data_IF_616465972768
#
_entry.id   IF_616465972768
#
_cell.length_a   1.000
_cell.length_b   1.000
_cell.length_c   1.000
_cell.angle_alpha   90.00
_cell.angle_beta   90.00
_cell.angle_gamma   90.00
#
_symmetry.space_group_name_H-M   'P 1'
#
loop_
_entity.id
_entity.type
_entity.pdbx_description
1 polymer ?
#
# COMPACT_ATOMS: atom_id res chain seq x y z
N UNK A 1 -2.25 -0.55 18.23
CA UNK A 1 -0.64 0.10 17.42
C UNK A 1 -0.70 0.90 16.73
N UNK A 2 -0.51 2.10 16.58
CA UNK A 2 -0.36 3.04 15.37
C UNK A 2 0.85 2.78 14.91
N UNK A 3 0.74 2.42 13.39
CA UNK A 3 2.03 2.41 12.54
C UNK A 3 2.46 3.53 11.53
N UNK A 4 2.94 3.80 11.41
CA UNK A 4 3.89 4.51 10.23
C UNK A 4 4.41 3.69 9.10
N UNK A 5 3.86 3.64 7.87
CA UNK A 5 4.41 3.01 7.03
C UNK A 5 4.65 4.26 5.74
N UNK A 6 5.83 4.73 5.07
CA UNK A 6 6.58 5.45 4.11
C UNK A 6 6.86 4.33 2.76
N UNK A 7 5.91 4.75 2.14
CA UNK A 7 6.40 4.30 0.20
C UNK A 7 6.67 5.65 -0.62
N UNK A 8 7.94 4.93 -1.17
CA UNK A 8 8.33 5.52 -2.14
C UNK A 8 8.02 5.14 -3.78
N UNK A 9 7.81 5.69 -4.73
CA UNK A 9 7.18 5.74 -5.82
C UNK A 9 8.59 6.28 -6.87
N UNK A 10 9.83 5.75 -7.05
CA UNK A 10 10.76 5.90 -7.78
C UNK A 10 10.38 5.64 -9.33
N UNK A 11 10.09 5.08 -9.82
CA UNK A 11 9.59 4.16 -11.09
C UNK A 11 8.63 4.63 -11.71
N UNK A 12 7.56 5.62 -11.24
CA UNK A 12 6.52 5.48 -11.64
C UNK A 12 6.23 7.38 -12.54
N UNK A 13 5.63 7.23 -13.84
CA UNK A 13 5.46 8.55 -14.48
C UNK A 13 4.42 8.99 -13.49
N UNK A 14 4.90 10.70 -13.94
CA UNK A 14 3.89 11.55 -13.73
C UNK A 14 2.83 11.72 -13.72
N UNK A 15 2.18 11.33 -15.46
CA UNK A 15 0.52 11.29 -15.51
C UNK A 15 0.08 9.66 -14.55
N UNK A 16 1.08 8.51 -14.47
CA UNK A 16 0.10 7.54 -13.37
C UNK A 16 -0.06 8.00 -12.22
N UNK A 17 1.00 8.90 -11.80
CA UNK A 17 0.55 9.33 -10.37
C UNK A 17 -0.39 10.29 -10.07
N UNK A 18 -0.82 11.35 -11.33
CA UNK A 18 -2.03 11.81 -11.07
C UNK A 18 -3.03 11.29 -11.70
N UNK A 19 -3.24 9.99 -12.30
CA UNK A 19 -4.31 8.91 -12.45
C UNK A 19 -4.63 8.12 -11.28
N UNK A 20 -3.26 8.09 -10.41
CA UNK A 20 -3.64 7.28 -9.07
C UNK A 20 -3.90 7.98 -8.14
N UNK A 21 -3.78 9.55 -7.92
CA UNK A 21 -4.19 10.86 -6.84
C UNK A 21 -5.68 10.84 -7.35
N UNK A 22 -5.74 11.36 -8.58
CA UNK A 22 -7.25 11.48 -9.45
C UNK A 22 -7.49 12.96 -8.89
N UNK A 23 -8.53 13.84 -9.26
CA UNK A 23 -9.00 14.73 -8.97
C UNK A 23 -8.81 15.75 -7.73
N UNK A 24 -7.94 16.13 -7.03
CA UNK A 24 -7.43 17.23 -5.68
C UNK A 24 -7.09 15.86 -4.65
N UNK A 25 -6.25 14.24 -5.17
CA UNK A 25 -5.88 13.50 -3.98
C UNK A 25 -7.69 12.78 -3.66
N UNK A 26 -8.49 12.99 -4.82
CA UNK A 26 -10.03 12.45 -4.41
C UNK A 26 -9.20 10.63 -4.12
N UNK A 27 -8.50 10.12 -5.06
CA UNK A 27 -8.38 8.53 -4.55
C UNK A 27 -7.72 8.05 -3.52
N UNK A 28 -6.33 9.02 -2.98
CA UNK A 28 -6.01 8.94 -1.53
C UNK A 28 -7.31 9.06 -1.02
N UNK A 29 -7.82 9.82 -0.41
CA UNK A 29 -8.87 10.61 0.37
C UNK A 29 -10.14 9.30 0.11
N UNK A 30 -10.42 8.66 -0.57
CA UNK A 30 -11.34 7.25 -0.55
C UNK A 30 -10.58 6.36 0.12
N UNK A 31 -9.44 5.92 -0.12
CA UNK A 31 -8.56 5.37 0.35
C UNK A 31 -8.29 5.54 1.86
N UNK A 32 -8.02 6.54 2.16
CA UNK A 32 -7.90 6.79 3.40
C UNK A 32 -8.84 6.89 4.24
N UNK A 33 -10.39 6.81 4.09
CA UNK A 33 -11.93 7.14 4.69
C UNK A 33 -12.26 5.54 4.34
N UNK A 34 -11.65 4.28 3.52
CA UNK A 34 -12.25 3.40 3.63
C UNK A 34 -11.11 1.99 4.61
N UNK A 35 -10.19 2.71 4.90
CA UNK A 35 -9.27 1.86 5.71
C UNK A 35 -9.09 3.03 7.54
N UNK A 36 -9.70 4.03 7.59
CA UNK A 36 -9.36 4.57 8.26
C UNK A 36 -8.21 4.94 8.82
N UNK A 37 -7.77 5.65 8.13
CA UNK A 37 -6.38 5.79 8.33
C UNK A 37 -6.13 7.43 7.71
N UNK A 38 -4.65 7.95 8.21
CA UNK A 38 -4.01 8.90 7.82
C UNK A 38 -3.13 8.98 6.03
N UNK A 39 -3.23 9.57 4.89
CA UNK A 39 -2.32 9.36 4.11
C UNK A 39 -1.94 10.54 3.26
N UNK A 40 -0.73 11.10 3.58
CA UNK A 40 -0.15 11.82 3.12
C UNK A 40 0.82 12.16 1.97
N UNK A 41 0.67 12.68 1.10
CA UNK A 41 1.32 12.59 -0.11
C UNK A 41 2.53 13.63 -0.12
N UNK A 42 3.64 13.72 -0.74
CA UNK A 42 4.55 14.86 -0.52
C UNK A 42 5.29 14.30 -1.89
N UNK A 43 5.12 14.88 -3.49
CA UNK A 43 5.55 13.79 -4.48
C UNK A 43 5.03 12.34 -4.90
N UNK A 44 6.10 12.21 -4.81
CA UNK A 44 6.59 10.69 -5.15
C UNK A 44 6.67 10.05 -3.84
N UNK A 45 6.75 10.63 -2.45
CA UNK A 45 6.86 9.82 -1.37
C UNK A 45 5.05 9.91 -0.86
N UNK A 46 5.08 9.19 -0.03
CA UNK A 46 3.78 8.56 0.30
C UNK A 46 3.67 8.41 1.97
N UNK A 47 2.91 8.49 2.71
CA UNK A 47 2.79 8.50 3.97
C UNK A 47 1.60 7.71 4.61
N UNK A 48 1.49 6.92 5.21
CA UNK A 48 0.28 6.40 5.76
C UNK A 48 0.42 6.00 7.29
N UNK A 49 -0.76 6.62 8.30
CA UNK A 49 -0.47 6.39 9.80
C UNK A 49 -1.49 5.71 10.37
N UNK A 50 -1.61 4.78 10.95
CA UNK A 50 -3.32 4.42 11.42
C UNK A 50 -2.64 3.02 11.41
N UNK A 51 -3.82 2.20 12.27
CA UNK A 51 -3.62 0.52 12.75
C UNK A 51 -3.94 -0.36 11.02
N UNK A 52 -4.54 0.42 10.28
CA UNK A 52 -3.89 -0.11 8.57
C UNK A 52 -3.30 -0.14 7.76
N UNK A 53 -2.30 0.67 8.20
CA UNK A 53 -0.65 1.51 7.55
C UNK A 53 0.10 0.79 6.43
N UNK A 54 -0.18 -1.29 7.07
CA UNK A 54 0.56 -1.59 5.95
C UNK A 54 -0.83 -2.16 4.94
N UNK A 55 -1.94 -1.97 5.41
CA UNK A 55 -3.29 -2.25 4.30
C UNK A 55 -2.84 -1.05 3.29
N UNK A 56 -3.16 0.22 3.48
CA UNK A 56 -3.07 0.95 2.58
C UNK A 56 -1.58 1.48 1.93
N UNK A 57 -0.75 1.14 2.12
CA UNK A 57 0.29 0.93 1.09
C UNK A 57 0.28 -0.10 -0.13
N UNK A 58 -0.23 -1.42 0.74
CA UNK A 58 -0.59 -2.84 -0.17
C UNK A 58 -1.69 -2.22 -1.24
N UNK A 59 -2.95 -1.32 -1.04
CA UNK A 59 -3.90 -0.76 -1.73
C UNK A 59 -3.45 0.19 -2.87
N UNK A 60 -2.74 1.28 -1.81
CA UNK A 60 -1.96 1.74 -3.28
C UNK A 60 -1.35 1.42 -4.31
N UNK A 61 -0.60 0.41 -4.26
CA UNK A 61 0.46 -0.39 -5.11
C UNK A 61 -1.02 -1.11 -5.34
N UNK A 62 -1.67 -1.93 -5.15
CA UNK A 62 -3.06 -2.46 -6.71
C UNK A 62 -3.53 -1.70 -7.39
N UNK A 63 -3.56 0.30 -6.62
CA UNK A 63 -4.07 0.56 -7.34
C UNK A 63 -3.02 1.49 -8.61
N UNK A 64 -1.71 1.46 -8.02
CA UNK A 64 -0.99 1.54 -8.91
C UNK A 64 -0.78 1.10 -10.03
N UNK A 65 -0.70 -0.27 -9.83
CA UNK A 65 -0.71 -1.29 -11.08
C UNK A 65 -1.82 -1.00 -12.09
N UNK A 66 -3.45 -0.60 -11.62
CA UNK A 66 -4.43 -0.51 -12.35
C UNK A 66 -4.33 0.77 -12.76
N UNK A 67 -3.74 1.42 -12.00
CA UNK A 67 -3.78 3.04 -12.92
C UNK A 67 -2.91 3.03 -14.20
N UNK A 68 -1.87 2.08 -14.45
CA UNK A 68 -0.70 1.80 -15.70
C UNK A 68 -1.72 1.54 -16.63
N UNK A 69 -2.84 0.59 -16.44
CA UNK A 69 -3.59 -0.20 -17.71
C UNK A 69 -4.88 0.76 -17.76
N UNK A 70 -5.81 0.79 -16.65
CA UNK A 70 -6.91 1.66 -16.45
C UNK A 70 -7.05 3.05 -15.73
N UNK A 71 -8.19 3.71 -15.75
CA UNK A 71 -8.58 4.44 -15.15
C UNK A 71 -8.73 4.11 -13.35
N UNK A 72 -9.05 4.58 -12.88
CA UNK A 72 -9.19 3.71 -10.80
C UNK A 72 -10.94 4.82 -10.93
N UNK A 73 -11.14 3.65 -10.44
CA UNK A 73 -12.73 4.18 -10.40
C UNK A 73 -12.99 4.13 -8.63
N UNK A 74 -13.99 4.35 -8.35
CA UNK A 74 -14.50 4.70 -6.31
C UNK A 74 -14.47 3.49 -5.76
N UNK A 75 -15.32 2.33 -6.47
CA UNK A 75 -15.50 1.25 -6.17
C UNK A 75 -14.29 0.50 -6.55
N UNK A 76 -13.23 0.57 -7.31
CA UNK A 76 -12.13 -0.22 -7.42
C UNK A 76 -10.97 0.24 -6.00
N UNK A 77 -11.10 1.30 -5.69
CA UNK A 77 -10.70 2.24 -4.76
C UNK A 77 -11.09 1.31 -3.36
N UNK A 78 -12.23 1.41 -3.15
CA UNK A 78 -13.41 1.09 -2.22
C UNK A 78 -13.12 -0.61 -1.75
N UNK A 79 -13.30 -1.64 -2.86
CA UNK A 79 -12.50 -3.10 -3.10
C UNK A 79 -10.68 -3.16 -2.59
N UNK A 80 -10.40 -2.63 -2.97
CA UNK A 80 -8.88 -2.56 -3.00
C UNK A 80 -8.77 -2.77 -1.21
N UNK A 81 -8.97 -2.06 -0.56
CA UNK A 81 -9.07 -1.06 0.47
C UNK A 81 -9.56 -2.23 1.62
N UNK A 82 -10.78 -3.07 1.48
CA UNK A 82 -11.57 -3.87 2.26
C UNK A 82 -10.86 -5.47 1.97
N UNK A 83 -10.53 -5.34 0.69
CA UNK A 83 -9.43 -6.79 0.63
C UNK A 83 -8.11 -6.92 1.17
N UNK A 84 -7.32 -5.03 1.32
CA UNK A 84 -6.12 -5.06 1.65
C UNK A 84 -6.46 -5.28 3.73
N UNK A 85 -7.21 -4.52 3.92
CA UNK A 85 -7.82 -4.06 5.59
C UNK A 85 -7.81 -6.20 5.78
N UNK A 86 -9.10 -6.49 5.02
CA UNK A 86 -8.70 -8.15 5.85
C UNK A 86 -7.95 -9.06 5.47
N UNK A 87 -7.21 -8.77 4.17
CA UNK A 87 -5.71 -9.18 4.61
C UNK A 87 -4.70 -8.79 5.34
N UNK A 88 -4.51 -7.33 6.35
CA UNK A 88 -4.10 -6.97 7.17
C UNK A 88 -4.56 -7.72 8.54
N UNK A 89 -6.22 -7.66 8.79
CA UNK A 89 -6.54 -8.00 9.92
C UNK A 89 -6.47 -9.59 10.35
N UNK A 90 -6.09 -10.02 9.10
CA UNK A 90 -6.12 -11.74 8.99
C UNK A 90 -4.28 -12.11 8.93
N UNK A 91 -3.58 -10.85 9.07
CA UNK A 91 -2.23 -11.28 8.67
C UNK A 91 -1.61 -10.91 10.33
N UNK A 92 -2.50 -11.42 11.48
CA UNK A 92 -1.97 -11.57 12.86
C UNK A 92 -0.76 -12.93 12.73
N UNK A 93 0.74 -12.67 12.85
CA UNK A 93 1.52 -13.72 12.56
C UNK A 93 2.21 -13.82 11.61
N UNK A 94 3.35 -12.74 10.78
CA UNK A 94 4.54 -13.37 9.87
C UNK A 94 5.15 -11.92 10.28
N UNK A 95 6.29 -11.85 11.39
CA UNK A 95 7.06 -11.07 11.81
C UNK A 95 8.18 -11.76 10.93
N UNK A 96 8.51 -10.81 9.62
CA UNK A 96 9.60 -11.92 9.30
C UNK A 96 11.09 -12.00 9.89
N UNK A 97 11.26 -12.73 10.64
CA UNK A 97 12.23 -12.75 11.17
C UNK A 97 13.05 -14.40 10.63
N UNK A 98 14.31 -13.36 9.50
CA UNK A 98 14.94 -13.73 8.67
C UNK A 98 15.64 -14.92 9.45
N UNK A 99 15.87 -16.12 8.87
CA UNK A 99 16.94 -16.85 9.42
C UNK A 99 18.19 -16.69 8.41
N UNK A 100 19.12 -15.60 8.68
CA UNK A 100 20.73 -15.79 9.26
C UNK A 100 21.11 -16.85 10.01
N UNK A 101 21.08 -17.82 9.55
CA UNK A 101 21.98 -18.74 9.92
C UNK A 101 22.51 -20.07 8.88
N UNK A 102 23.96 -20.30 7.87
CA UNK A 102 24.70 -21.36 7.55
C UNK A 102 24.02 -22.49 7.32
N UNK A 103 24.62 -22.43 6.02
CA UNK A 103 24.92 -23.31 5.64
C UNK A 103 25.89 -24.42 6.24
N UNK A 104 25.82 -25.69 6.46
CA UNK A 104 27.17 -26.65 6.81
C UNK A 104 26.68 -27.76 4.72
N UNK A 105 27.04 -27.32 3.97
CA UNK A 105 27.14 -28.09 2.62
C UNK A 105 28.41 -29.46 3.17
N UNK A 106 27.77 -30.90 2.81
CA UNK A 106 28.43 -31.79 2.89
C UNK A 106 28.78 -32.34 3.77
N UNK A 107 28.51 -33.49 4.44
CA UNK A 107 28.25 -35.04 4.16
C UNK A 107 29.80 -35.60 3.47
N UNK A 108 29.72 -36.57 4.38
CA UNK A 108 31.03 -37.81 3.67
C UNK A 108 32.39 -37.41 4.22
#
# INVERSE_FOLDING_TARGET
>A
MTHTVHLHLEETDNPTLQRLCGSFDSNLDSLAKALDIHISRRFEHFTFNGAFAHAGKRALLKLLETAQTRDLNDSIIRLAAVETQTEDAGHQEKITNTPIISEPSAAA
#
